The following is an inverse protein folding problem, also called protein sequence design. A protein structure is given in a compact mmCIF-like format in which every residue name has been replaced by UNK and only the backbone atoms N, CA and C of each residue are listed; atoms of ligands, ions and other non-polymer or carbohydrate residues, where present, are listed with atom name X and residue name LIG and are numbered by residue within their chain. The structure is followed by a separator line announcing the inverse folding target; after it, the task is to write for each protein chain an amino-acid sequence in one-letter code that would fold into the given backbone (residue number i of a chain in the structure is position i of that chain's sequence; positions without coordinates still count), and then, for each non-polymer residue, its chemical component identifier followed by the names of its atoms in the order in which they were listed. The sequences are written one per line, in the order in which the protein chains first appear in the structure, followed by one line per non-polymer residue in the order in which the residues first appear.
data_IF_453524868755
#
_entry.id   IF_453524868755
#
_cell.length_a   1.000
_cell.length_b   1.000
_cell.length_c   1.000
_cell.angle_alpha   90.00
_cell.angle_beta   90.00
_cell.angle_gamma   90.00
#
_symmetry.space_group_name_H-M   'P 1'
#
loop_
_entity.id
_entity.type
_entity.pdbx_description
1 polymer ?
#
# COMPACT_ATOMS: atom_id res chain seq x y z
N UNK A 1 25.39 49.29 13.70
CA UNK A 1 25.68 47.75 14.33
C UNK A 1 24.71 46.85 14.68
N UNK A 2 23.62 46.75 15.03
CA UNK A 2 22.43 46.44 15.62
C UNK A 2 21.40 45.65 14.30
N UNK A 3 20.93 46.44 13.55
CA UNK A 3 20.71 45.68 12.14
C UNK A 3 21.42 44.32 11.50
N UNK A 4 22.60 44.35 11.83
CA UNK A 4 23.45 43.34 10.68
C UNK A 4 23.40 42.10 11.44
N UNK A 5 23.48 42.39 13.07
CA UNK A 5 22.98 41.40 13.83
C UNK A 5 22.12 40.45 13.70
N UNK A 6 20.62 41.41 13.87
CA UNK A 6 19.42 40.64 13.77
C UNK A 6 19.02 39.92 12.42
N UNK A 7 19.63 40.76 10.90
CA UNK A 7 19.81 40.00 9.80
C UNK A 7 20.70 38.71 9.80
N UNK A 8 22.24 38.60 10.29
CA UNK A 8 22.91 37.69 10.62
C UNK A 8 22.38 36.65 11.56
N UNK A 9 21.42 36.22 12.09
CA UNK A 9 21.04 35.61 13.38
C UNK A 9 19.35 34.69 12.28
N UNK A 10 18.75 35.73 11.34
CA UNK A 10 17.39 35.20 11.04
C UNK A 10 18.53 34.39 9.61
N UNK A 11 19.38 34.45 9.67
CA UNK A 11 19.97 34.24 8.24
C UNK A 11 20.52 32.61 8.82
N UNK A 12 21.31 32.01 10.25
CA UNK A 12 21.35 30.72 10.88
C UNK A 12 19.92 30.50 10.80
N UNK A 13 19.02 30.68 11.36
CA UNK A 13 17.49 30.11 11.65
C UNK A 13 17.49 29.53 10.01
N UNK A 14 17.37 29.89 9.28
CA UNK A 14 16.64 29.58 7.74
C UNK A 14 18.18 28.87 7.46
N UNK A 15 18.99 28.88 7.81
CA UNK A 15 20.13 27.24 7.18
C UNK A 15 19.97 26.14 8.21
N UNK A 16 19.91 26.73 9.34
CA UNK A 16 19.32 24.96 10.57
C UNK A 16 18.01 24.54 9.91
N UNK A 17 17.04 25.23 9.55
CA UNK A 17 15.87 25.12 9.65
C UNK A 17 15.67 24.11 7.86
N UNK A 18 16.65 24.70 6.88
CA UNK A 18 16.52 24.17 5.79
C UNK A 18 17.37 22.67 5.65
N UNK A 19 18.60 22.75 6.60
CA UNK A 19 19.35 21.51 6.86
C UNK A 19 18.52 20.28 7.68
N UNK A 20 17.46 20.88 8.59
CA UNK A 20 16.35 19.92 9.33
C UNK A 20 16.00 19.51 8.61
N UNK A 21 15.61 20.36 7.48
CA UNK A 21 14.29 19.95 6.67
C UNK A 21 14.68 18.65 5.53
N UNK A 22 16.20 18.70 4.79
CA UNK A 22 16.77 18.23 4.10
C UNK A 22 17.19 16.92 4.96
N UNK A 23 17.48 17.00 6.41
CA UNK A 23 18.09 14.97 7.18
C UNK A 23 16.46 14.57 7.58
N UNK A 24 15.54 15.63 7.45
CA UNK A 24 14.15 14.94 8.23
C UNK A 24 13.55 14.29 6.57
N UNK A 25 13.67 15.01 5.57
CA UNK A 25 13.49 13.64 3.79
C UNK A 25 14.40 12.77 4.10
N UNK A 26 15.33 12.72 4.48
CA UNK A 26 16.39 12.06 3.94
C UNK A 26 16.09 10.50 4.71
N UNK A 27 16.25 10.90 5.77
CA UNK A 27 15.51 10.13 6.76
C UNK A 27 13.99 9.37 6.23
N UNK A 28 13.18 9.98 5.77
CA UNK A 28 11.60 8.98 5.39
C UNK A 28 11.54 8.46 4.40
N UNK A 29 12.94 9.31 3.36
CA UNK A 29 13.19 8.33 2.32
C UNK A 29 14.16 6.77 2.63
N UNK A 30 15.32 7.20 3.78
CA UNK A 30 15.92 5.61 3.49
C UNK A 30 15.01 4.66 4.76
N UNK A 31 13.97 4.76 5.24
CA UNK A 31 12.66 4.16 5.51
C UNK A 31 13.25 3.76 6.96
N UNK A 32 13.59 5.06 7.60
CA UNK A 32 14.00 5.20 9.24
C UNK A 32 12.99 4.24 10.27
N UNK A 33 13.51 3.63 11.00
CA UNK A 33 12.62 2.96 12.35
C UNK A 33 12.27 4.66 12.70
N UNK A 34 10.77 4.61 13.00
CA UNK A 34 10.37 5.82 13.93
C UNK A 34 9.33 5.55 14.67
N UNK A 35 8.83 4.26 14.95
CA UNK A 35 7.45 4.05 15.44
C UNK A 35 6.65 4.47 15.07
N UNK A 36 5.33 3.58 15.64
CA UNK A 36 4.13 4.56 14.98
C UNK A 36 3.95 5.94 16.06
N UNK A 37 3.76 6.76 14.76
CA UNK A 37 3.13 8.29 15.89
C UNK A 37 2.42 9.21 14.77
N UNK A 38 1.47 10.02 15.34
CA UNK A 38 0.48 10.84 14.70
C UNK A 38 1.59 11.82 13.48
N UNK A 39 2.61 12.21 13.47
CA UNK A 39 3.60 12.26 12.82
C UNK A 39 3.29 11.34 11.37
N UNK A 40 3.56 10.59 11.57
CA UNK A 40 3.94 9.29 10.65
C UNK A 40 2.45 9.69 9.64
N UNK A 41 1.60 9.22 10.42
CA UNK A 41 -0.10 8.78 10.03
C UNK A 41 -0.21 10.13 9.26
N UNK A 42 -0.20 11.42 9.62
CA UNK A 42 0.13 12.72 8.24
C UNK A 42 0.66 12.68 7.82
N UNK A 43 2.14 12.42 7.83
CA UNK A 43 3.21 12.79 6.98
C UNK A 43 3.03 11.80 5.56
N UNK A 44 2.06 9.92 6.03
CA UNK A 44 1.93 9.20 4.28
C UNK A 44 0.58 10.06 3.57
N UNK A 45 0.02 10.79 4.33
CA UNK A 45 -1.21 11.79 3.89
C UNK A 45 -0.74 12.67 2.93
N UNK A 46 0.01 13.39 3.60
CA UNK A 46 1.06 14.33 3.00
C UNK A 46 1.41 14.08 1.45
N UNK A 47 2.44 13.18 1.71
CA UNK A 47 3.39 12.36 0.72
C UNK A 47 2.24 12.12 -0.36
N UNK A 48 1.18 11.27 -0.20
CA UNK A 48 0.10 10.70 -1.03
C UNK A 48 -1.21 11.83 -1.35
N UNK A 49 -1.30 12.85 -0.85
CA UNK A 49 -1.70 14.27 -1.33
C UNK A 49 -3.57 13.71 -1.38
N UNK A 50 -3.25 13.12 -0.28
CA UNK A 50 -4.91 12.64 0.18
C UNK A 50 -6.17 13.64 0.46
N UNK A 51 -7.13 13.21 0.43
CA UNK A 51 -8.41 14.29 0.44
C UNK A 51 -8.48 14.09 2.34
N UNK A 52 -8.65 15.47 2.74
CA UNK A 52 -8.84 15.47 4.34
C UNK A 52 -10.12 14.51 4.80
N UNK A 53 -11.12 13.78 4.29
CA UNK A 53 -11.69 12.59 4.82
C UNK A 53 -10.80 11.26 5.20
N UNK A 54 -9.86 11.21 4.13
CA UNK A 54 -8.90 9.87 4.06
C UNK A 54 -8.09 10.44 5.33
N UNK A 55 -7.22 11.53 5.57
CA UNK A 55 -6.52 12.08 6.62
C UNK A 55 -7.04 12.09 7.64
N UNK A 56 -8.81 12.32 7.84
CA UNK A 56 -9.41 11.97 9.02
C UNK A 56 -9.59 10.83 9.38
N UNK A 57 -9.62 9.73 8.76
CA UNK A 57 -9.87 8.83 8.78
C UNK A 57 -8.88 7.59 9.30
N UNK A 58 -7.19 8.20 8.38
CA UNK A 58 -5.96 7.81 9.03
C UNK A 58 -5.95 8.32 10.48
N UNK A 59 -6.16 9.16 10.85
CA UNK A 59 -6.21 9.91 12.17
C UNK A 59 -6.65 8.93 13.53
N UNK A 60 -8.63 8.50 12.86
CA UNK A 60 -9.20 7.84 13.86
C UNK A 60 -8.66 6.77 13.78
N UNK A 61 -8.61 6.14 12.99
CA UNK A 61 -7.58 4.50 12.85
C UNK A 61 -6.69 4.88 13.66
N UNK A 62 -5.59 5.68 13.63
CA UNK A 62 -4.29 5.87 14.66
C UNK A 62 -4.85 5.96 16.18
N UNK A 63 -5.85 6.74 16.52
CA UNK A 63 -6.00 6.79 17.96
C UNK A 63 -7.21 5.91 18.43
N UNK A 64 -7.39 4.72 17.54
CA UNK A 64 -8.24 3.71 17.99
C UNK A 64 -7.13 2.63 17.79
N UNK A 65 -5.71 2.60 17.28
CA UNK A 65 -4.42 1.31 17.52
C UNK A 65 -3.95 1.84 18.88
N UNK A 66 -3.75 2.75 18.92
CA UNK A 66 -3.07 3.48 20.47
C UNK A 66 -3.61 3.19 21.46
N UNK A 67 -5.67 2.94 21.86
CA UNK A 67 -6.10 3.22 22.69
C UNK A 67 -6.57 0.86 22.51
N UNK A 68 -6.29 0.36 21.76
CA UNK A 68 -6.74 -0.57 21.36
C UNK A 68 -5.57 -1.89 22.39
N UNK A 69 -5.75 -2.62 22.67
CA UNK A 69 -4.99 -4.15 23.53
C UNK A 69 -5.37 -4.79 22.05
N UNK A 70 -4.28 -5.86 21.83
CA UNK A 70 -3.87 -6.52 21.14
C UNK A 70 -5.12 -7.61 21.18
N UNK A 71 -5.62 -8.32 19.83
CA UNK A 71 -6.95 -9.25 19.81
C UNK A 71 -6.24 -10.37 20.38
N UNK A 72 -7.84 -11.28 21.58
CA UNK A 72 -7.51 -12.47 21.95
C UNK A 72 -7.84 -13.72 20.93
N UNK A 73 -8.03 -13.39 19.77
CA UNK A 73 -7.58 -14.62 19.07
C UNK A 73 -6.54 -14.73 18.35
N UNK A 74 -6.48 -15.84 18.05
CA UNK A 74 -4.97 -16.54 16.97
C UNK A 74 -3.99 -16.61 18.28
N UNK A 75 -3.00 -17.20 18.10
CA UNK A 75 -1.26 -17.28 18.38
C UNK A 75 -1.18 -15.76 19.37
N UNK A 76 -0.40 -15.98 20.16
CA UNK A 76 0.14 -14.68 21.03
C UNK A 76 1.36 -14.11 19.83
N UNK A 77 1.34 -13.15 19.97
CA UNK A 77 2.01 -11.84 19.05
C UNK A 77 3.10 -11.50 20.44
N UNK A 78 4.34 -11.18 19.29
CA UNK A 78 5.69 -10.25 20.22
C UNK A 78 5.85 -9.89 19.46
N UNK A 79 4.84 -8.34 18.93
CA UNK A 79 5.74 -7.34 18.12
C UNK A 79 6.10 -6.65 18.44
N UNK A 80 7.21 -6.11 18.43
CA UNK A 80 7.60 -5.00 18.52
C UNK A 80 7.28 -3.01 17.81
N UNK A 81 6.43 -3.17 17.70
CA UNK A 81 5.60 -1.80 17.32
C UNK A 81 6.66 -0.76 17.46
N UNK A 82 7.24 -0.37 18.31
CA UNK A 82 8.54 0.61 18.04
C UNK A 82 9.48 0.65 17.06
N UNK A 83 9.82 -0.85 16.61
CA UNK A 83 10.99 -1.10 15.98
C UNK A 83 10.50 -1.33 14.39
N UNK A 84 8.65 -0.95 13.89
CA UNK A 84 8.59 -0.97 12.51
C UNK A 84 8.73 -0.06 12.00
N UNK A 85 8.98 -0.28 10.83
CA UNK A 85 9.51 0.78 9.59
C UNK A 85 7.36 1.17 8.60
N UNK A 86 6.84 1.94 9.67
CA UNK A 86 5.64 1.85 8.90
C UNK A 86 5.41 2.33 7.78
N UNK A 87 5.83 3.16 6.57
CA UNK A 87 6.31 3.79 5.84
C UNK A 87 7.20 4.10 4.81
N UNK A 88 7.30 3.83 3.71
CA UNK A 88 9.07 3.70 2.83
C UNK A 88 8.31 4.12 1.64
N UNK A 89 8.66 5.65 0.88
CA UNK A 89 8.28 6.00 0.21
C UNK A 89 9.34 5.46 -1.41
N UNK A 90 8.51 5.64 -1.98
CA UNK A 90 9.26 4.74 -3.65
C UNK A 90 10.65 5.64 -4.16
N UNK A 91 11.40 5.12 -4.10
CA UNK A 91 12.06 5.37 -5.00
C UNK A 91 12.46 5.82 -6.56
N UNK A 92 11.10 5.26 -7.11
CA UNK A 92 10.99 5.59 -8.62
C UNK A 92 9.71 6.11 -8.54
N UNK A 93 8.92 6.69 -9.91
CA UNK A 93 7.79 6.78 -9.95
C UNK A 93 7.26 5.59 -10.67
N UNK A 94 5.68 5.36 -10.31
CA UNK A 94 4.74 4.40 -10.45
C UNK A 94 4.99 4.23 -12.01
N UNK A 95 5.03 3.18 -12.51
CA UNK A 95 4.74 2.67 -14.39
C UNK A 95 4.29 1.56 -14.85
N UNK A 96 3.48 1.64 -16.04
CA UNK A 96 3.02 0.38 -16.92
C UNK A 96 4.16 -0.11 -17.63
N UNK A 97 5.43 0.36 -17.53
CA UNK A 97 6.07 -0.52 -18.40
C UNK A 97 7.20 -0.89 -18.05
N UNK A 98 7.51 -1.79 -17.43
CA UNK A 98 8.63 -2.62 -16.82
C UNK A 98 9.80 -2.34 -17.65
N UNK A 99 10.20 -1.87 -18.04
CA UNK A 99 11.33 -1.28 -18.51
C UNK A 99 12.00 -0.18 -18.27
N UNK A 100 10.73 0.51 -17.35
CA UNK A 100 11.41 1.75 -16.87
C UNK A 100 11.52 1.53 -15.14
N UNK A 101 11.20 0.47 -14.48
CA UNK A 101 11.13 -0.03 -13.31
C UNK A 101 12.75 0.18 -13.23
N UNK A 102 13.25 -0.07 -11.82
CA UNK A 102 14.27 0.33 -11.27
C UNK A 102 15.10 -1.21 -11.03
N UNK A 103 16.42 -1.10 -11.91
CA UNK A 103 17.13 -2.69 -12.11
C UNK A 103 17.33 -3.38 -11.09
N UNK A 104 17.58 -2.73 -9.65
CA UNK A 104 17.36 -3.42 -8.26
C UNK A 104 16.12 -4.33 -8.17
N UNK A 105 15.31 -3.29 -8.46
CA UNK A 105 13.71 -4.27 -8.25
C UNK A 105 13.47 -5.34 -9.07
N UNK A 106 13.54 -5.11 -10.59
CA UNK A 106 13.60 -5.73 -11.78
C UNK A 106 14.33 -7.12 -10.80
N UNK A 107 15.17 -7.25 -10.69
CA UNK A 107 16.23 -8.59 -10.55
C UNK A 107 15.24 -9.39 -9.71
N UNK A 108 14.78 -8.87 -8.29
CA UNK A 108 14.10 -9.18 -7.33
C UNK A 108 12.66 -9.99 -8.36
N UNK A 109 11.71 -9.32 -8.89
CA UNK A 109 10.65 -9.79 -9.38
C UNK A 109 11.13 -11.10 -10.73
N UNK A 110 12.36 -10.84 -11.38
CA UNK A 110 12.36 -11.49 -12.51
C UNK A 110 13.35 -12.81 -12.05
N UNK A 111 13.34 -12.87 -10.72
CA UNK A 111 13.91 -13.97 -10.40
C UNK A 111 12.66 -14.89 -9.96
N UNK A 112 11.33 -14.04 -9.36
CA UNK A 112 10.04 -14.68 -9.40
C UNK A 112 9.12 -15.16 -10.24
N UNK A 113 9.82 -14.71 -11.73
CA UNK A 113 9.52 -15.40 -12.99
C UNK A 113 8.36 -14.42 -13.24
N UNK A 114 7.80 -13.35 -12.53
CA UNK A 114 6.52 -12.66 -12.42
C UNK A 114 6.35 -11.94 -14.11
N UNK A 115 7.22 -11.59 -14.61
CA UNK A 115 6.87 -10.86 -15.82
C UNK A 115 7.35 -11.15 -16.95
N UNK A 116 7.81 -12.49 -17.08
CA UNK A 116 8.42 -12.76 -18.36
C UNK A 116 6.71 -13.72 -19.10
N UNK A 117 6.16 -13.90 -18.22
CA UNK A 117 4.14 -14.78 -18.56
C UNK A 117 3.00 -13.81 -18.36
N UNK A 118 3.49 -12.02 -17.67
CA UNK A 118 2.29 -11.28 -17.81
C UNK A 118 1.64 -11.72 -18.77
N UNK A 119 1.66 -10.98 -20.29
CA UNK A 119 1.63 -10.89 -21.11
C UNK A 119 0.58 -12.09 -22.06
N UNK A 120 1.09 -13.16 -21.25
CA UNK A 120 0.65 -14.88 -21.67
C UNK A 120 -0.67 -15.44 -20.96
N UNK A 121 -0.21 -14.81 -19.66
CA UNK A 121 -1.28 -15.61 -18.95
C UNK A 121 -1.85 -14.89 -18.31
N UNK A 122 -1.62 -13.22 -18.15
CA UNK A 122 -2.73 -12.75 -17.17
C UNK A 122 -3.76 -11.35 -18.11
N UNK A 123 -4.77 -10.99 -17.69
CA UNK A 123 -5.05 -9.74 -18.37
C UNK A 123 -4.88 -8.42 -17.60
N UNK A 124 -3.97 -8.29 -16.64
CA UNK A 124 -3.10 -7.15 -16.00
C UNK A 124 -2.56 -7.58 -14.78
N UNK A 125 -1.14 -7.24 -14.99
CA UNK A 125 -0.50 -7.16 -13.28
C UNK A 125 -0.47 -6.18 -12.63
N UNK A 126 0.09 -6.05 -11.33
CA UNK A 126 0.39 -5.19 -10.90
C UNK A 126 1.58 -5.87 -9.68
N UNK A 127 2.55 -4.90 -9.19
CA UNK A 127 3.72 -5.21 -8.48
C UNK A 127 3.62 -3.90 -7.87
N UNK A 128 3.72 -4.19 -5.82
CA UNK A 128 4.15 -3.65 -5.10
C UNK A 128 5.92 -3.94 -4.34
N UNK A 129 6.28 -3.53 -3.91
CA UNK A 129 8.06 -3.06 -3.30
C UNK A 129 7.76 -2.40 -2.41
N UNK A 130 7.89 -3.11 -1.18
CA UNK A 130 7.50 -3.02 0.20
C UNK A 130 6.42 -2.08 0.50
N UNK A 131 6.36 -0.98 0.55
CA UNK A 131 5.16 0.30 1.00
C UNK A 131 4.33 0.89 -0.53
N UNK A 132 5.09 0.75 -1.60
CA UNK A 132 4.33 1.37 -2.93
C UNK A 132 4.11 0.24 -3.75
N UNK A 133 3.60 0.71 -4.78
CA UNK A 133 3.24 0.13 -6.09
C UNK A 133 4.16 0.89 -7.12
N UNK A 134 4.92 -0.09 -7.79
CA UNK A 134 5.72 0.15 -8.60
C UNK A 134 5.51 -0.11 -9.71
N UNK A 135 5.21 -0.84 -9.98
CA UNK A 135 4.40 -1.29 -11.71
C UNK A 135 3.27 -1.77 -11.72
N UNK A 136 2.10 -1.19 -13.02
CA UNK A 136 0.51 -1.50 -12.77
C UNK A 136 0.77 -1.38 -14.49
N UNK A 137 0.21 -2.92 -15.06
CA UNK A 137 -0.54 -2.79 -16.30
C UNK A 137 -1.39 -3.64 -16.46
N UNK A 138 -2.42 -3.20 -17.51
CA UNK A 138 -3.78 -3.65 -17.93
C UNK A 138 -3.89 -3.72 -19.36
N UNK A 139 -4.40 -4.85 -20.11
CA UNK A 139 -4.73 -5.02 -21.55
C UNK A 139 -5.84 -3.93 -21.63
N UNK A 140 -5.53 -3.25 -23.17
CA UNK A 140 -6.25 -1.97 -23.46
C UNK A 140 -7.61 -2.50 -23.72
N UNK A 141 -7.95 -3.68 -23.99
CA UNK A 141 -9.53 -4.23 -23.75
C UNK A 141 -10.09 -4.05 -22.96
N UNK A 142 -9.94 -4.49 -21.62
CA UNK A 142 -10.21 -4.35 -20.38
C UNK A 142 -11.01 -3.03 -19.66
N UNK A 143 -10.11 -1.51 -20.07
CA UNK A 143 -10.29 -0.60 -20.43
C UNK A 143 -10.99 -0.21 -21.37
N UNK A 144 -10.97 -0.46 -22.23
CA UNK A 144 -12.53 -0.26 -23.17
C UNK A 144 -13.61 -0.97 -22.46
N UNK A 145 -13.61 -1.80 -21.99
CA UNK A 145 -14.75 -2.77 -21.59
C UNK A 145 -15.08 -1.61 -19.85
N UNK A 146 -14.74 -0.34 -19.56
CA UNK A 146 -14.67 0.50 -18.42
C UNK A 146 -14.09 -1.00 -16.94
N UNK A 147 -13.62 -1.57 -17.13
CA UNK A 147 -12.64 -2.05 -16.46
C UNK A 147 -11.62 -1.56 -15.44
N UNK A 148 -11.75 -1.73 -14.19
CA UNK A 148 -10.64 -0.56 -13.72
C UNK A 148 -10.16 -1.44 -12.65
N UNK A 149 -9.17 -1.31 -13.09
CA UNK A 149 -7.70 -2.56 -12.54
C UNK A 149 -6.65 -0.94 -12.06
N UNK A 150 -6.41 -1.01 -10.85
CA UNK A 150 -5.38 0.04 -10.38
C UNK A 150 -4.56 -0.11 -8.85
N UNK A 151 -3.73 0.66 -8.65
CA UNK A 151 -3.04 0.47 -7.50
C UNK A 151 -4.24 1.35 -6.44
N UNK A 152 -4.35 1.40 -5.49
CA UNK A 152 -5.10 1.84 -4.31
C UNK A 152 -5.27 3.35 -4.22
N UNK A 153 -4.01 3.97 -4.37
CA UNK A 153 -3.55 5.47 -4.04
C UNK A 153 -3.97 6.13 -5.71
N UNK A 154 -3.47 5.67 -6.75
CA UNK A 154 -4.39 5.65 -8.24
C UNK A 154 -5.97 5.47 -8.14
N UNK A 155 -6.74 4.79 -7.31
CA UNK A 155 -7.59 4.98 -7.43
C UNK A 155 -8.51 6.21 -6.85
N UNK A 156 -8.36 6.04 -5.56
CA UNK A 156 -8.27 7.11 -4.92
C UNK A 156 -8.71 8.57 -5.34
N UNK A 157 -7.13 8.70 -5.95
CA UNK A 157 -6.91 9.60 -7.00
C UNK A 157 -7.96 9.98 -8.01
N UNK A 158 -7.96 8.85 -8.66
CA UNK A 158 -8.42 8.84 -10.20
C UNK A 158 -10.41 8.99 -10.04
N UNK A 159 -10.70 8.05 -8.98
CA UNK A 159 -11.92 7.46 -8.90
C UNK A 159 -12.74 7.64 -7.69
N UNK A 160 -12.40 8.69 -6.76
CA UNK A 160 -12.76 9.05 -5.27
C UNK A 160 -13.81 8.54 -4.51
N UNK A 161 -15.30 8.89 -5.59
CA UNK A 161 -16.31 8.93 -4.88
C UNK A 161 -16.54 7.17 -5.40
N UNK A 162 -16.10 6.34 -6.05
CA UNK A 162 -16.04 5.08 -6.53
C UNK A 162 -15.28 4.38 -5.22
N UNK A 163 -13.78 4.41 -5.10
CA UNK A 163 -13.40 4.30 -4.21
C UNK A 163 -14.09 4.46 -3.17
N UNK A 164 -14.70 5.43 -2.35
CA UNK A 164 -15.39 5.81 -0.91
C UNK A 164 -16.59 5.07 -0.94
N UNK A 165 -17.48 4.64 -2.03
CA UNK A 165 -18.26 3.54 -2.14
C UNK A 165 -17.86 2.09 -1.32
N UNK A 166 -16.50 1.81 -1.53
CA UNK A 166 -16.47 0.38 -1.30
C UNK A 166 -15.65 0.68 0.05
N UNK A 167 -14.64 1.79 0.22
CA UNK A 167 -13.86 1.84 1.29
C UNK A 167 -14.13 1.58 2.86
N UNK A 168 -13.39 0.57 3.64
CA UNK A 168 -14.16 0.17 4.95
C UNK A 168 -15.32 0.18 5.27
N UNK A 169 -16.19 -0.86 4.27
CA UNK A 169 -17.48 -0.84 4.09
C UNK A 169 -17.54 -2.04 4.77
N UNK A 170 -17.05 -3.28 4.78
CA UNK A 170 -16.87 -5.32 4.90
C UNK A 170 -15.87 -4.89 6.36
N UNK A 171 -14.59 -4.23 6.21
CA UNK A 171 -13.54 -4.49 7.45
C UNK A 171 -13.32 -3.43 7.71
N UNK A 172 -14.26 -2.97 8.94
CA UNK A 172 -13.64 -1.58 9.74
C UNK A 172 -12.73 -1.25 10.30
N UNK A 173 -11.96 0.03 10.29
CA UNK A 173 -10.87 0.25 10.94
C UNK A 173 -11.20 -0.10 12.89
N UNK A 174 -12.01 -0.35 13.31
CA UNK A 174 -12.41 -0.35 14.24
C UNK A 174 -12.74 -1.99 14.60
N UNK A 175 -12.85 -2.38 14.39
CA UNK A 175 -12.78 -4.51 14.70
C UNK A 175 -12.04 -4.77 15.69
N UNK A 176 -11.01 -4.29 15.22
CA UNK A 176 -9.04 -4.87 16.29
C UNK A 176 -8.26 -3.99 15.90
N UNK A 177 -7.31 -3.77 16.98
CA UNK A 177 -6.03 -3.34 16.67
C UNK A 177 -5.55 -3.48 14.88
N UNK A 178 -5.33 -4.17 14.96
CA UNK A 178 -4.57 -4.67 13.43
C UNK A 178 -5.41 -4.10 12.16
N UNK A 179 -6.83 -4.22 12.10
CA UNK A 179 -7.45 -3.01 11.45
C UNK A 179 -7.53 -1.75 11.63
N UNK A 180 -7.42 -1.24 12.54
CA UNK A 180 -7.08 0.32 12.97
C UNK A 180 -5.49 0.47 12.56
N UNK A 181 -4.53 -0.46 12.84
CA UNK A 181 -3.15 -0.34 12.37
C UNK A 181 -2.80 0.57 10.61
N UNK A 182 -3.83 -1.41 10.49
CA UNK A 182 -3.88 -0.62 8.42
C UNK A 182 -5.09 0.50 8.20
N UNK A 183 -5.81 0.89 9.07
CA UNK A 183 -6.78 2.29 8.50
C UNK A 183 -5.42 2.84 8.71
N UNK A 184 -4.26 3.14 9.58
CA UNK A 184 -3.86 4.56 9.97
C UNK A 184 -2.87 4.66 9.00
N UNK A 185 -1.88 3.34 8.49
CA UNK A 185 -0.95 3.23 7.36
C UNK A 185 -1.07 2.67 6.55
N UNK A 186 -1.97 2.29 5.90
CA UNK A 186 -2.61 1.56 4.77
C UNK A 186 -2.07 2.46 3.38
N UNK A 187 -0.85 1.38 2.53
CA UNK A 187 0.06 1.78 1.80
C UNK A 187 -0.11 0.91 0.35
N UNK A 188 -0.83 1.63 -0.82
CA UNK A 188 -0.31 0.66 -1.96
C UNK A 188 -1.69 -0.32 -1.48
N UNK A 189 -1.61 -1.30 -2.53
CA UNK A 189 -3.06 -3.06 -2.67
C UNK A 189 -3.21 -2.91 -3.98
N UNK A 190 -4.48 -3.36 -4.65
CA UNK A 190 -5.46 -3.40 -5.45
C UNK A 190 -6.62 -2.62 -5.19
N UNK A 191 -6.95 -1.93 -6.69
CA UNK A 191 -8.76 -1.57 -6.49
C UNK A 191 -8.65 -2.32 -7.51
N UNK A 192 -10.19 -3.40 -7.78
CA UNK A 192 -10.46 -3.79 -8.59
C UNK A 192 -12.30 -3.25 -9.27
N UNK A 193 -12.41 -2.42 -9.91
CA UNK A 193 -14.44 -2.91 -10.63
C UNK A 193 -13.97 -3.34 -11.93
N UNK A 194 -15.08 -4.05 -11.88
CA UNK A 194 -15.82 -4.74 -12.49
C UNK A 194 -17.42 -4.53 -13.34
N UNK A 195 -17.79 -3.93 -13.84
CA UNK A 195 -18.87 -3.18 -14.55
C UNK A 195 -19.96 -4.22 -14.90
N UNK A 196 -21.08 -4.59 -14.67
CA UNK A 196 -22.19 -5.32 -15.05
C UNK A 196 -22.14 -6.02 -16.02
N UNK A 197 -21.81 -7.57 -15.73
CA UNK A 197 -21.93 -8.46 -17.51
C UNK A 197 -20.69 -8.17 -18.01
N UNK A 198 -19.60 -8.23 -17.53
CA UNK A 198 -18.29 -8.27 -17.78
C UNK A 198 -17.82 -8.76 -17.46
N UNK A 199 -17.19 -10.14 -18.08
CA UNK A 199 -16.15 -11.33 -17.96
C UNK A 199 -14.70 -11.31 -18.44
N UNK A 200 -13.91 -11.27 -17.55
CA UNK A 200 -12.40 -11.53 -18.14
C UNK A 200 -12.37 -13.15 -18.18
N UNK A 201 -11.45 -13.01 -19.37
CA UNK A 201 -10.76 -14.54 -19.68
C UNK A 201 -9.65 -15.08 -19.30
N UNK A 202 -8.84 -14.03 -18.86
CA UNK A 202 -7.89 -14.36 -17.95
C UNK A 202 -7.61 -13.81 -16.48
N UNK A 203 -6.87 -14.13 -15.97
CA UNK A 203 -6.51 -13.52 -14.14
C UNK A 203 -5.95 -12.11 -14.43
N UNK A 204 -6.44 -10.88 -13.57
CA UNK A 204 -5.42 -10.37 -13.10
C UNK A 204 -4.69 -10.85 -12.05
N UNK A 205 -3.51 -9.98 -11.77
CA UNK A 205 -2.45 -10.41 -10.58
C UNK A 205 -2.05 -9.61 -9.77
N UNK A 206 -1.95 -9.46 -8.74
CA UNK A 206 -0.76 -8.31 -8.06
C UNK A 206 -0.04 -9.25 -7.41
N UNK A 207 1.49 -8.38 -7.64
CA UNK A 207 1.87 -9.36 -6.33
C UNK A 207 2.93 -8.42 -5.40
N UNK A 208 2.73 -8.78 -3.90
CA UNK A 208 3.45 -8.21 -2.98
C UNK A 208 4.94 -8.47 -2.26
N UNK A 209 5.59 -7.56 -2.15
CA UNK A 209 7.03 -8.12 -1.56
C UNK A 209 7.42 -6.92 -0.20
N UNK A 210 7.37 -7.65 0.38
CA UNK A 210 8.73 -6.93 1.65
C UNK A 210 10.20 -7.43 1.35
N UNK A 211 10.99 -6.22 1.10
CA UNK A 211 12.38 -6.36 0.79
C UNK A 211 13.05 -5.76 1.64
N UNK A 212 12.92 -4.81 2.67
CA UNK A 212 13.62 -4.65 3.41
C UNK A 212 13.42 -4.90 5.21
N UNK A 213 14.14 -4.91 5.58
CA UNK A 213 14.47 -5.12 7.32
C UNK A 213 13.22 -4.35 8.16
N UNK A 214 12.77 -4.96 9.14
CA UNK A 214 11.65 -4.50 9.83
C UNK A 214 10.86 -3.63 9.48
N UNK A 215 10.61 -4.12 7.95
CA UNK A 215 9.27 -3.54 6.96
C UNK A 215 7.72 -3.58 7.67
N UNK A 216 6.96 -2.76 8.05
CA UNK A 216 5.89 -3.15 8.14
C UNK A 216 5.47 -3.32 6.22
N UNK A 217 4.26 -4.09 6.20
CA UNK A 217 3.75 -3.94 4.76
C UNK A 217 1.96 -3.59 5.35
N UNK A 218 1.30 -3.19 4.88
CA UNK A 218 -0.34 -2.39 5.19
C UNK A 218 -0.73 -2.35 3.82
N UNK A 219 -1.10 -3.06 3.00
CA UNK A 219 -1.82 -2.83 1.78
C UNK A 219 -3.24 -2.62 1.73
N UNK A 220 -4.07 -2.49 1.10
CA UNK A 220 -5.82 -2.53 1.10
C UNK A 220 -6.24 -2.85 -0.33
N UNK A 221 -6.54 -3.86 -0.39
CA UNK A 221 -7.26 -4.71 -1.88
C UNK A 221 -8.71 -4.33 -1.65
N UNK A 222 -9.49 -3.87 -2.53
CA UNK A 222 -10.87 -3.59 -2.83
C UNK A 222 -11.18 -4.35 -4.44
N UNK A 223 -12.07 -5.08 -4.38
CA UNK A 223 -12.71 -5.94 -5.13
C UNK A 223 -13.82 -5.91 -5.72
N UNK A 224 -14.41 -5.35 -6.40
CA UNK A 224 -15.79 -4.87 -6.29
C UNK A 224 -16.19 -5.30 -7.88
N UNK A 225 -17.25 -6.17 -8.03
CA UNK A 225 -17.57 -6.66 -9.11
C UNK A 225 -19.39 -6.94 -9.40
N UNK A 226 -19.99 -6.06 -10.38
CA UNK A 226 -21.17 -6.25 -10.60
C UNK A 226 -21.90 -6.85 -11.31
N UNK A 227 -23.30 -6.84 -11.33
CA UNK A 227 -24.42 -7.79 -11.62
C UNK A 227 -23.49 -8.95 -12.77
N UNK A 228 -24.11 -9.97 -12.92
CA UNK A 228 -23.43 -10.56 -13.79
C UNK A 228 -22.28 -11.34 -14.34
N UNK A 229 -21.07 -10.28 -13.62
CA UNK A 229 -19.87 -10.07 -13.62
C UNK A 229 -19.15 -11.82 -13.41
N UNK A 230 -17.92 -11.78 -13.96
CA UNK A 230 -16.82 -12.72 -14.07
C UNK A 230 -15.50 -12.53 -13.91
N UNK A 231 -14.60 -12.61 -12.84
CA UNK A 231 -13.67 -12.38 -12.75
C UNK A 231 -12.71 -13.14 -11.93
N UNK A 232 -11.21 -13.39 -12.01
CA UNK A 232 -10.47 -14.52 -11.50
C UNK A 232 -9.43 -13.12 -10.98
N UNK A 233 -8.95 -13.52 -9.72
CA UNK A 233 -7.87 -12.64 -9.52
C UNK A 233 -6.64 -13.24 -8.30
N UNK A 234 -6.26 -12.89 -8.58
CA UNK A 234 -4.55 -14.09 -7.95
C UNK A 234 -3.36 -12.88 -6.96
N UNK A 235 -3.51 -13.04 -6.22
CA UNK A 235 -2.42 -12.31 -4.84
C UNK A 235 -1.54 -13.43 -4.64
N UNK A 236 -0.31 -12.90 -4.84
CA UNK A 236 0.96 -13.35 -4.60
C UNK A 236 1.73 -12.49 -3.63
N UNK A 237 2.08 -12.62 -2.09
CA UNK A 237 2.75 -11.77 -1.24
C UNK A 237 4.20 -13.18 -0.64
N UNK A 238 5.20 -12.04 -0.65
CA UNK A 238 6.38 -13.08 -0.29
C UNK A 238 7.23 -11.99 0.72
N UNK A 239 8.16 -12.40 1.17
CA UNK A 239 9.33 -11.82 2.09
C UNK A 239 10.64 -12.90 2.03
N UNK A 240 11.76 -12.49 1.68
CA UNK A 240 12.86 -13.34 1.81
C UNK A 240 13.14 -13.11 3.54
N UNK A 241 13.93 -14.55 4.24
CA UNK A 241 14.65 -14.51 5.62
C UNK A 241 15.15 -12.99 5.72
N UNK A 242 14.89 -12.95 6.84
CA UNK A 242 15.72 -11.85 7.74
C UNK A 242 15.93 -12.39 8.92
N UNK A 243 16.76 -11.00 9.66
CA UNK A 243 17.08 -12.10 11.18
C UNK A 243 16.60 -11.06 11.87
N UNK A 244 15.57 -10.59 11.47
CA UNK A 244 14.53 -9.43 12.27
C UNK A 244 12.98 -9.09 11.48
N UNK A 245 12.24 -9.03 12.66
CA UNK A 245 10.56 -9.37 12.38
C UNK A 245 10.26 -8.48 11.58
N UNK A 246 9.39 -8.98 10.64
CA UNK A 246 8.44 -7.65 9.83
C UNK A 246 6.95 -7.87 9.86
N UNK A 247 6.19 -7.39 9.38
CA UNK A 247 4.85 -7.02 10.39
C UNK A 247 3.85 -6.73 8.27
N UNK A 248 3.20 -7.68 8.22
CA UNK A 248 2.42 -8.11 7.15
C UNK A 248 0.89 -7.59 7.95
N UNK A 249 0.08 -6.54 7.64
CA UNK A 249 -1.16 -6.36 8.33
C UNK A 249 -2.01 -5.88 7.20
N UNK A 250 -2.22 -7.18 6.36
CA UNK A 250 -3.73 -6.24 4.92
C UNK A 250 -4.70 -6.55 5.08
N UNK A 251 -5.91 -5.75 4.49
CA UNK A 251 -6.84 -5.44 4.80
C UNK A 251 -7.72 -6.03 2.84
N UNK A 252 -8.26 -6.90 2.96
CA UNK A 252 -9.03 -7.12 1.88
C UNK A 252 -10.52 -6.80 1.35
N UNK A 253 -10.88 -6.12 0.88
CA UNK A 253 -13.28 -6.02 0.97
C UNK A 253 -12.92 -6.44 -0.41
N UNK A 254 -14.04 -7.68 -0.80
CA UNK A 254 -14.67 -8.14 -1.52
C UNK A 254 -16.16 -7.97 -2.08
N UNK A 255 -16.96 -7.17 -2.90
CA UNK A 255 -18.07 -6.87 -2.95
C UNK A 255 -18.65 -7.68 -4.52
N UNK A 256 -19.76 -8.81 -4.10
CA UNK A 256 -20.01 -9.72 -5.21
C UNK A 256 -21.38 -9.50 -5.43
N UNK A 257 -21.57 -8.67 -6.57
CA UNK A 257 -23.31 -8.58 -6.80
C UNK A 257 -24.11 -9.60 -7.47
N UNK A 258 -25.42 -9.47 -7.66
CA UNK A 258 -26.35 -10.57 -7.91
C UNK A 258 -25.69 -11.31 -9.16
N UNK A 259 -25.58 -12.57 -9.45
CA UNK A 259 -25.29 -13.33 -10.25
C UNK A 259 -23.81 -13.27 -10.66
N UNK A 260 -22.99 -12.65 -9.94
CA UNK A 260 -21.45 -12.43 -10.07
C UNK A 260 -21.37 -13.29 -9.63
N UNK A 261 -19.70 -13.93 -10.14
CA UNK A 261 -18.62 -15.06 -9.97
C UNK A 261 -17.56 -14.30 -9.49
N UNK A 262 -16.72 -14.47 -8.24
CA UNK A 262 -15.73 -14.29 -8.04
C UNK A 262 -14.78 -15.58 -7.69
N UNK A 263 -12.90 -15.14 -8.20
CA UNK A 263 -12.50 -15.95 -7.66
C UNK A 263 -11.45 -15.09 -7.27
N UNK A 264 -10.95 -16.06 -6.14
CA UNK A 264 -9.64 -15.62 -5.25
C UNK A 264 -8.56 -15.84 -4.94
N UNK A 265 -7.53 -15.92 -5.54
CA UNK A 265 -6.57 -16.97 -5.24
C UNK A 265 -5.44 -15.99 -4.94
N UNK A 266 -5.33 -16.35 -3.37
CA UNK A 266 -3.83 -16.34 -2.66
C UNK A 266 -2.57 -16.90 -2.28
N UNK A 267 -1.50 -16.99 -2.75
CA UNK A 267 0.05 -17.32 -2.61
C UNK A 267 0.66 -16.86 -1.83
N UNK A 268 1.09 -17.44 -0.31
CA UNK A 268 1.70 -16.60 0.11
C UNK A 268 2.56 -17.16 0.62
N UNK A 269 3.90 -17.18 0.78
CA UNK A 269 5.53 -17.27 0.69
C UNK A 269 6.10 -16.38 1.80
N UNK A 270 5.74 -16.28 2.85
CA UNK A 270 6.38 -15.48 3.73
C UNK A 270 7.58 -16.31 4.28
N UNK A 271 8.74 -16.70 5.27
CA UNK A 271 9.97 -16.49 6.15
C UNK A 271 9.12 -16.03 6.99
N UNK A 272 9.64 -17.17 8.36
CA UNK A 272 9.52 -17.59 9.46
C UNK A 272 9.21 -16.11 10.29
N UNK A 273 10.13 -15.15 9.64
CA UNK A 273 9.90 -13.80 10.50
C UNK A 273 9.35 -12.70 10.25
N UNK A 274 7.91 -13.23 9.46
CA UNK A 274 7.14 -11.91 9.42
C UNK A 274 5.77 -12.60 10.04
N UNK A 275 5.37 -11.51 10.93
CA UNK A 275 3.95 -11.63 11.59
C UNK A 275 2.51 -11.47 10.57
#
# INVERSE_FOLDING_TARGET
MSIFFTSFYILILFIIGFFLIIVYNNIWKSGVNMGLTLDVVERISDIKNEPLWMREFRKRSYEYFINSSDPNFGPKLDIDYDNITYYKERESKLTNKWENVNSKVKDVFDDLGVIKNEKKYFDGVGAQFDSEVIYHNMIEELTKKNVIFLDTDTALAKYPELFKKYFNKLVKYNENKFTALNGAVWSGGTFIYVPPFTKLDRPLQSYFRINSKNMGQFERTIIAIDEGSEVHYIEGCTAPTYTSDALHAAVVEIFVEKNAKMRYTTIQNWSSDVY
#
